data_IF_948611517957
#
_entry.id   IF_948611517957
#
_cell.length_a   1.000
_cell.length_b   1.000
_cell.length_c   1.000
_cell.angle_alpha   90.00
_cell.angle_beta   90.00
_cell.angle_gamma   90.00
#
_symmetry.space_group_name_H-M   'P 1'
#
loop_
_entity.id
_entity.type
_entity.pdbx_description
1 polymer ?
#
# COMPACT_ATOMS: atom_id res chain seq x y z
N UNK A 1 1.96 5.30 27.42
CA UNK A 1 3.19 5.37 26.70
C UNK A 1 2.96 6.92 26.39
N UNK A 2 4.42 7.60 26.52
CA UNK A 2 4.32 8.91 25.26
C UNK A 2 4.72 8.09 24.02
N UNK A 3 3.76 8.50 23.53
CA UNK A 3 4.34 8.71 21.85
C UNK A 3 5.70 9.31 21.72
N UNK A 4 6.60 9.46 21.99
CA UNK A 4 7.85 10.31 21.56
C UNK A 4 7.68 10.33 19.90
N UNK A 5 7.18 11.57 19.60
CA UNK A 5 7.17 12.65 18.65
C UNK A 5 8.92 13.02 18.74
N UNK A 6 9.28 12.47 19.08
CA UNK A 6 10.91 12.99 18.88
C UNK A 6 11.56 12.84 17.63
N UNK A 7 12.02 13.91 17.46
CA UNK A 7 12.47 13.96 15.94
C UNK A 7 12.60 13.53 14.78
N UNK A 8 10.99 13.01 14.22
CA UNK A 8 10.60 12.91 12.79
C UNK A 8 11.11 14.48 11.74
N UNK A 9 12.41 14.35 10.93
CA UNK A 9 13.03 15.23 10.38
C UNK A 9 12.10 15.33 9.06
N UNK A 10 11.70 16.04 8.90
CA UNK A 10 10.82 16.69 7.12
C UNK A 10 11.81 15.78 6.00
N UNK A 11 12.66 15.35 6.19
CA UNK A 11 13.40 13.99 5.10
C UNK A 11 12.91 12.92 5.69
N UNK A 12 12.60 12.47 6.69
CA UNK A 12 12.51 11.24 7.48
C UNK A 12 10.96 10.98 6.87
N UNK A 13 10.41 12.02 7.16
CA UNK A 13 8.53 11.90 7.23
C UNK A 13 8.46 11.84 4.97
N UNK A 14 9.43 12.39 4.58
CA UNK A 14 9.40 12.34 2.91
C UNK A 14 9.77 11.22 2.36
N UNK A 15 11.06 10.05 2.57
CA UNK A 15 11.69 9.12 2.36
C UNK A 15 10.45 8.05 3.11
N UNK A 16 9.76 8.21 4.34
CA UNK A 16 8.89 7.22 4.48
C UNK A 16 7.74 7.20 3.50
N UNK A 17 7.38 8.53 3.44
CA UNK A 17 5.68 8.53 2.21
C UNK A 17 6.26 8.01 0.88
N UNK A 18 7.90 7.92 0.23
CA UNK A 18 8.10 8.01 -0.77
C UNK A 18 8.31 6.28 -0.73
N UNK A 19 8.49 5.50 0.40
CA UNK A 19 8.45 4.02 0.46
C UNK A 19 7.16 3.68 0.71
N UNK A 20 6.49 4.60 1.02
CA UNK A 20 5.02 3.74 1.81
C UNK A 20 4.15 3.40 -0.07
N UNK A 21 4.34 5.05 -0.82
CA UNK A 21 4.33 4.93 -2.46
C UNK A 21 4.75 3.49 -3.20
N UNK A 22 6.12 3.25 -2.99
CA UNK A 22 7.07 2.25 -3.88
C UNK A 22 6.20 0.87 -3.54
N UNK A 23 5.98 0.87 -2.62
CA UNK A 23 5.19 -0.70 -1.57
C UNK A 23 3.82 -0.36 -2.21
N UNK A 24 3.27 0.31 -2.05
CA UNK A 24 1.92 0.49 -2.48
C UNK A 24 1.09 0.32 -3.56
N UNK A 25 2.53 0.44 -4.61
CA UNK A 25 2.87 0.65 -5.89
C UNK A 25 2.87 -1.00 -6.24
N UNK A 26 3.68 -1.40 -5.67
CA UNK A 26 4.29 -2.76 -6.02
C UNK A 26 3.33 -4.05 -5.38
N UNK A 27 2.85 -3.95 -4.78
CA UNK A 27 0.99 -4.71 -3.87
C UNK A 27 0.39 -4.13 -5.28
N UNK A 28 0.04 -2.91 -5.51
CA UNK A 28 -0.87 -2.92 -6.29
C UNK A 28 -0.75 -3.77 -7.62
N UNK A 29 0.31 -3.87 -8.03
CA UNK A 29 0.42 -4.33 -9.27
C UNK A 29 0.78 -5.68 -9.68
N UNK A 30 1.08 -6.36 -8.01
CA UNK A 30 0.75 -7.31 -7.57
C UNK A 30 -0.80 -8.45 -7.36
N UNK A 31 -1.32 -7.50 -7.06
CA UNK A 31 -2.88 -8.15 -7.08
C UNK A 31 -3.39 -7.51 -8.49
N UNK A 32 -3.05 -6.61 -9.15
CA UNK A 32 -3.73 -6.04 -10.41
C UNK A 32 -2.94 -7.58 -11.51
N UNK A 33 -1.61 -8.29 -11.73
CA UNK A 33 -1.09 -9.29 -11.78
C UNK A 33 -2.22 -10.47 -11.80
N UNK A 34 -2.16 -11.06 -10.51
CA UNK A 34 -3.09 -11.70 -10.09
C UNK A 34 -4.72 -12.00 -10.34
N UNK A 35 -5.13 -10.70 -10.50
CA UNK A 35 -6.84 -10.81 -11.19
C UNK A 35 -6.58 -10.67 -12.32
N UNK A 36 -6.06 -10.22 -12.89
CA UNK A 36 -5.74 -10.76 -14.62
C UNK A 36 -5.36 -11.48 -14.61
N UNK A 37 -4.62 -12.45 -14.13
CA UNK A 37 -4.27 -14.40 -14.25
C UNK A 37 -5.66 -14.96 -13.77
N UNK A 38 -6.43 -14.53 -13.21
CA UNK A 38 -7.48 -15.29 -12.98
C UNK A 38 -9.01 -15.28 -13.57
N UNK A 39 -8.87 -14.02 -14.34
CA UNK A 39 -10.16 -13.13 -14.97
C UNK A 39 -9.49 -12.94 -16.61
N UNK A 40 -8.88 -13.69 -16.63
CA UNK A 40 -8.60 -14.11 -18.32
C UNK A 40 -9.41 -13.90 -19.71
N UNK A 41 -10.63 -13.91 -19.11
CA UNK A 41 -11.81 -13.81 -20.52
C UNK A 41 -12.89 -13.02 -19.99
N UNK A 42 -12.76 -12.62 -18.90
CA UNK A 42 -14.16 -11.23 -18.46
C UNK A 42 -13.48 -9.85 -18.42
N UNK A 43 -12.31 -9.90 -18.09
CA UNK A 43 -11.58 -8.26 -17.89
C UNK A 43 -10.38 -7.95 -19.27
N UNK A 44 -10.75 -6.76 -19.96
CA UNK A 44 -9.94 -6.86 -21.21
C UNK A 44 -8.47 -6.03 -20.37
N UNK A 45 -7.55 -6.73 -20.86
CA UNK A 45 -6.05 -6.23 -20.48
C UNK A 45 -5.83 -5.07 -20.29
N UNK A 46 -6.46 -4.17 -20.93
CA UNK A 46 -6.62 -2.84 -21.17
C UNK A 46 -7.45 -1.88 -19.79
N UNK A 47 -7.84 -2.82 -19.20
CA UNK A 47 -9.01 -2.31 -18.54
C UNK A 47 -8.45 -0.93 -17.35
N UNK A 48 -8.64 -0.02 -17.31
CA UNK A 48 -7.98 0.89 -16.41
C UNK A 48 -8.94 0.97 -15.50
N UNK A 49 -10.19 0.86 -14.91
CA UNK A 49 -11.21 0.66 -14.00
C UNK A 49 -10.53 -0.75 -13.62
N UNK A 50 -10.25 -1.73 -13.72
CA UNK A 50 -9.27 -2.59 -13.25
C UNK A 50 -8.08 -2.01 -12.50
N UNK A 51 -6.97 -1.76 -13.12
CA UNK A 51 -5.81 -1.70 -12.63
C UNK A 51 -5.93 -0.16 -11.59
N UNK A 52 -6.99 0.93 -11.86
CA UNK A 52 -7.27 1.68 -10.43
C UNK A 52 -7.39 1.13 -9.28
N UNK A 53 -8.40 -0.04 -9.79
CA UNK A 53 -8.98 -0.93 -8.34
C UNK A 53 -8.15 -1.07 -7.80
N UNK A 54 -7.06 -1.70 -8.34
CA UNK A 54 -6.20 -2.90 -8.15
C UNK A 54 -4.81 -2.00 -7.07
N UNK A 55 -4.94 -0.74 -7.76
CA UNK A 55 -4.05 0.49 -7.19
C UNK A 55 -4.16 0.73 -5.98
N UNK A 56 -6.18 0.94 -5.93
CA UNK A 56 -6.50 1.03 -4.23
C UNK A 56 -6.78 -0.28 -3.41
N UNK A 57 -6.54 -1.23 -4.19
CA UNK A 57 -6.44 -2.33 -3.03
C UNK A 57 -5.13 -1.98 -2.58
N UNK A 58 -4.04 -2.04 -3.49
CA UNK A 58 -2.48 -2.26 -2.82
C UNK A 58 -2.15 -1.07 -1.53
N UNK A 59 -2.71 0.04 -1.95
CA UNK A 59 -2.43 1.31 -1.04
C UNK A 59 -3.45 0.99 0.34
N UNK A 60 -4.88 0.10 0.28
CA UNK A 60 -5.41 -0.57 1.22
C UNK A 60 -4.45 -1.55 2.27
N UNK A 61 -3.96 -2.47 1.29
CA UNK A 61 -3.11 -3.57 2.09
C UNK A 61 -2.06 -2.60 3.40
N UNK A 62 -1.53 -1.72 1.85
CA UNK A 62 -0.48 -1.17 2.29
C UNK A 62 -0.53 -0.29 3.85
N UNK A 63 -1.67 0.48 3.43
CA UNK A 63 -1.90 1.09 4.84
C UNK A 63 -2.34 0.02 6.28
N UNK A 64 -2.98 -0.93 5.72
CA UNK A 64 -3.64 -1.90 7.09
C UNK A 64 -2.01 -2.59 8.08
N UNK A 65 -1.40 -2.75 6.74
CA UNK A 65 0.28 -3.22 7.16
C UNK A 65 1.06 -1.95 7.89
N UNK A 66 0.99 -0.92 7.84
CA UNK A 66 1.41 0.13 8.88
C UNK A 66 0.90 0.23 9.69
N UNK A 67 -0.64 0.72 9.71
CA UNK A 67 -1.43 0.75 11.00
C UNK A 67 -1.03 -0.74 11.78
N UNK A 68 -1.26 -1.91 11.40
CA UNK A 68 -1.55 -3.10 12.36
C UNK A 68 0.16 -2.86 12.92
N UNK A 69 0.82 -2.82 12.02
CA UNK A 69 3.01 -2.54 12.52
C UNK A 69 2.57 -1.56 13.62
N UNK A 70 2.06 0.11 13.66
CA UNK A 70 2.12 0.54 14.84
C UNK A 70 0.47 0.17 15.84
N UNK A 71 -0.18 -0.93 15.73
CA UNK A 71 -0.31 -1.26 16.82
C UNK A 71 -0.21 -2.00 17.57
N UNK A 72 0.65 -3.10 16.65
CA UNK A 72 1.33 -4.30 17.49
C UNK A 72 2.83 -3.73 17.89
N UNK A 73 3.34 -2.54 17.56
CA UNK A 73 4.55 -2.05 18.27
C UNK A 73 4.20 -0.99 19.62
N UNK A 74 3.15 -0.20 19.87
CA UNK A 74 3.03 1.20 20.42
C UNK A 74 1.90 0.84 21.55
N UNK A 75 0.83 -0.34 21.45
CA UNK A 75 -0.24 -0.48 21.93
C UNK A 75 -0.22 -1.59 23.16
N UNK A 76 1.07 -2.29 23.30
CA UNK A 76 1.17 -3.21 24.17
C UNK A 76 2.29 -2.91 25.30
#
# INVERSE_FOLDING_TARGET
>A
MSAQTSDLSGFMVFSLTLLFLMISYCMGTMVHSAWMYEDKNNIGKDSRKGWVLSMVAGTGITGWMFYYGYYMNFIR
#
